data_IF_356880159130
#
_entry.id   IF_356880159130
#
_cell.length_a   1.000
_cell.length_b   1.000
_cell.length_c   1.000
_cell.angle_alpha   90.00
_cell.angle_beta   90.00
_cell.angle_gamma   90.00
#
_symmetry.space_group_name_H-M   'P 1'
#
loop_
_entity.id
_entity.type
_entity.pdbx_description
1 polymer ?
#
# COMPACT_ATOMS: atom_id res chain seq x y z
N UNK A 1 -0.91 -9.83 -9.87
CA UNK A 1 -0.38 -8.49 -9.43
C UNK A 1 1.08 -8.36 -9.69
N UNK A 2 1.18 -7.11 -11.12
CA UNK A 2 2.39 -7.43 -11.52
C UNK A 2 3.59 -5.85 -11.35
N UNK A 3 4.29 -5.91 -10.77
CA UNK A 3 5.15 -4.40 -10.24
C UNK A 3 5.62 -3.98 -11.65
N UNK A 4 5.54 -2.67 -12.05
CA UNK A 4 5.84 -2.03 -13.16
C UNK A 4 7.54 -1.13 -12.84
N UNK A 5 7.77 -0.72 -11.47
CA UNK A 5 8.71 -0.22 -11.16
C UNK A 5 8.91 0.08 -10.20
N UNK A 6 9.97 0.05 -9.24
CA UNK A 6 10.11 0.43 -8.40
C UNK A 6 10.50 2.10 -8.19
N UNK A 7 10.04 2.74 -7.23
CA UNK A 7 10.08 4.44 -7.27
C UNK A 7 10.63 4.87 -5.66
N UNK A 8 10.71 4.21 -4.20
CA UNK A 8 11.61 5.01 -3.26
C UNK A 8 11.01 3.68 -2.31
N UNK A 9 11.98 4.53 -1.63
CA UNK A 9 11.79 3.63 0.16
C UNK A 9 12.41 4.41 1.23
N UNK A 10 11.13 4.09 2.06
CA UNK A 10 11.46 5.38 3.46
C UNK A 10 11.78 4.67 4.64
N UNK A 11 13.05 4.92 5.17
CA UNK A 11 13.18 4.80 6.82
C UNK A 11 12.34 5.19 8.01
N UNK A 12 11.46 4.97 8.01
CA UNK A 12 10.60 5.50 9.66
C UNK A 12 10.59 5.18 10.71
N UNK A 13 10.68 5.82 11.65
CA UNK A 13 10.78 5.44 13.05
C UNK A 13 9.08 5.50 13.81
N UNK A 14 8.60 3.93 14.12
CA UNK A 14 7.59 4.09 13.96
C UNK A 14 7.11 4.53 15.86
N UNK A 15 6.67 6.12 15.04
CA UNK A 15 6.35 7.01 16.38
C UNK A 15 4.78 6.91 16.55
N UNK A 16 3.82 6.12 17.20
CA UNK A 16 2.70 5.71 17.57
C UNK A 16 1.58 7.36 18.39
N UNK A 17 2.31 8.39 18.71
CA UNK A 17 1.98 9.50 19.13
C UNK A 17 1.22 10.35 18.06
N UNK A 18 0.48 9.72 17.10
CA UNK A 18 -0.42 10.36 16.09
C UNK A 18 -1.33 8.96 16.08
N UNK A 19 -2.63 8.74 16.67
CA UNK A 19 -3.71 8.20 16.59
C UNK A 19 -3.99 7.71 15.50
N UNK A 20 -4.02 8.73 14.47
CA UNK A 20 -4.94 8.80 12.97
C UNK A 20 -3.44 7.79 12.15
N UNK A 21 -2.15 7.96 12.53
CA UNK A 21 -1.51 6.85 11.77
C UNK A 21 -1.60 5.56 12.11
N UNK A 22 -1.72 5.64 13.61
CA UNK A 22 -1.70 4.24 14.09
C UNK A 22 -2.71 3.54 13.56
N UNK A 23 -4.14 4.28 13.26
CA UNK A 23 -5.38 3.61 12.94
C UNK A 23 -5.56 3.53 11.36
N UNK A 24 -4.57 4.10 10.94
CA UNK A 24 -4.49 3.69 9.11
C UNK A 24 -3.64 2.78 9.02
N UNK A 25 -2.47 2.01 9.86
CA UNK A 25 -1.48 0.89 9.78
C UNK A 25 -2.71 -0.11 10.03
N UNK A 26 -3.40 0.38 11.44
CA UNK A 26 -4.33 -0.83 11.63
C UNK A 26 -5.40 -0.96 10.71
N UNK A 27 -5.88 -0.21 10.34
CA UNK A 27 -6.84 -0.38 8.96
C UNK A 27 -6.03 -1.52 7.95
N UNK A 28 -4.87 -0.90 7.68
CA UNK A 28 -3.88 -2.02 6.53
C UNK A 28 -3.70 -3.60 7.36
N UNK A 29 -4.17 -4.04 8.32
CA UNK A 29 -3.79 -5.02 9.26
C UNK A 29 -2.26 -5.12 9.48
N UNK A 30 -1.56 -3.84 9.51
CA UNK A 30 -0.05 -3.52 10.07
C UNK A 30 0.07 -3.32 11.32
N UNK A 31 0.40 -4.49 12.55
CA UNK A 31 0.50 -4.42 13.79
C UNK A 31 1.88 -3.39 13.91
N UNK A 32 1.51 -2.27 13.75
CA UNK A 32 2.93 -1.38 14.30
C UNK A 32 3.11 -1.34 16.20
N UNK A 33 2.51 -1.35 16.57
CA UNK A 33 2.52 -1.50 18.13
C UNK A 33 3.38 -2.89 18.48
N UNK A 34 4.02 -3.88 18.08
CA UNK A 34 4.48 -4.92 17.74
C UNK A 34 6.47 -4.42 17.44
N UNK A 35 6.39 -2.83 17.22
CA UNK A 35 7.01 -2.41 16.43
C UNK A 35 7.69 -0.73 17.01
N UNK A 36 6.85 -0.75 18.04
CA UNK A 36 7.21 0.44 19.14
C UNK A 36 8.76 1.06 18.77
N UNK A 37 8.48 2.16 18.74
CA UNK A 37 10.40 2.57 19.11
C UNK A 37 11.11 1.86 17.89
N UNK A 38 10.98 0.98 17.50
CA UNK A 38 12.06 0.61 15.75
C UNK A 38 11.65 1.78 14.46
N UNK A 39 12.62 0.95 13.95
CA UNK A 39 12.58 1.72 12.44
C UNK A 39 11.97 0.63 11.54
N UNK A 40 11.02 0.87 11.13
CA UNK A 40 10.51 0.21 9.74
C UNK A 40 10.52 1.14 8.47
N UNK A 41 11.09 0.02 7.68
CA UNK A 41 11.36 0.26 5.81
C UNK A 41 9.32 0.34 5.47
N UNK A 42 9.32 1.38 4.81
CA UNK A 42 8.32 1.59 3.70
C UNK A 42 8.87 1.11 2.26
N UNK A 43 9.31 0.33 1.44
CA UNK A 43 9.35 -0.03 0.15
C UNK A 43 8.12 0.06 -0.89
N UNK A 44 8.43 1.23 -1.48
CA UNK A 44 6.78 1.70 -2.72
C UNK A 44 7.87 1.22 -4.02
N UNK A 45 6.30 0.51 -4.93
CA UNK A 45 6.34 -0.21 -6.18
C UNK A 45 5.14 0.70 -6.55
N UNK A 46 5.49 0.68 -8.09
CA UNK A 46 4.19 0.79 -8.75
C UNK A 46 4.12 -0.01 -9.86
N UNK A 47 2.11 -0.23 -9.96
CA UNK A 47 2.06 -1.81 -10.69
C UNK A 47 1.56 -1.18 -11.80
N UNK A 48 1.73 -2.44 -12.46
CA UNK A 48 1.38 -1.99 -13.95
C UNK A 48 -0.29 -2.01 -14.11
N UNK A 49 -1.00 -2.41 -13.23
CA UNK A 49 -2.61 -2.38 -13.43
C UNK A 49 -3.11 -0.60 -13.02
N UNK A 50 -3.91 -0.16 -13.45
CA UNK A 50 -4.61 1.03 -13.02
C UNK A 50 -6.08 0.77 -12.23
N UNK A 51 -6.34 1.75 -11.57
CA UNK A 51 -7.90 1.62 -11.80
C UNK A 51 -8.56 2.80 -12.05
N UNK A 52 -9.57 2.52 -13.04
CA UNK A 52 -10.16 3.32 -13.84
C UNK A 52 -12.06 3.38 -12.82
N UNK A 53 -12.35 4.54 -12.70
CA UNK A 53 -13.55 5.10 -11.59
C UNK A 53 -14.37 6.41 -12.63
N UNK A 54 -15.37 6.96 -11.87
CA UNK A 54 -16.09 7.85 -12.00
C UNK A 54 -14.84 9.15 -12.06
N UNK A 55 -14.32 9.36 -11.58
CA UNK A 55 -12.90 10.47 -11.32
C UNK A 55 -11.86 10.53 -12.96
N UNK A 56 -11.32 9.58 -12.91
CA UNK A 56 -10.83 9.46 -13.85
C UNK A 56 -9.52 7.49 -13.84
N UNK A 57 -8.50 7.10 -14.58
CA UNK A 57 -7.71 6.45 -14.48
C UNK A 57 -6.26 6.71 -13.46
N UNK A 58 -6.56 5.87 -12.36
CA UNK A 58 -5.33 6.24 -11.55
C UNK A 58 -4.94 4.87 -11.37
N UNK A 59 -3.20 5.53 -11.12
CA UNK A 59 -2.12 4.68 -11.12
C UNK A 59 -2.14 3.62 -9.46
N UNK A 60 -1.81 2.64 -9.63
CA UNK A 60 -1.90 1.64 -8.14
C UNK A 60 -0.20 1.65 -8.17
N UNK A 61 -0.61 2.14 -6.72
CA UNK A 61 1.00 1.81 -6.05
C UNK A 61 0.84 0.50 -5.15
N UNK A 62 2.12 -0.40 -5.09
CA UNK A 62 1.74 -0.95 -3.55
C UNK A 62 3.11 -0.97 -2.83
N UNK A 63 2.82 -0.78 -1.63
CA UNK A 63 3.69 -0.68 -0.57
C UNK A 63 4.04 -1.49 0.54
N UNK A 64 5.37 -2.20 0.12
CA UNK A 64 5.71 -3.21 1.03
C UNK A 64 6.62 -2.81 2.65
N UNK A 65 5.88 -3.31 3.73
CA UNK A 65 6.45 -2.81 5.01
C UNK A 65 7.34 -3.68 5.64
N UNK A 66 8.77 -3.27 5.95
CA UNK A 66 9.34 -4.30 6.27
C UNK A 66 10.28 -4.04 7.42
N UNK A 67 10.65 -4.56 8.64
CA UNK A 67 11.39 -4.93 9.35
C UNK A 67 12.70 -6.10 9.70
N UNK A 68 13.71 -5.52 9.34
CA UNK A 68 15.30 -6.62 9.61
C UNK A 68 14.84 -7.76 8.13
N UNK A 69 14.07 -6.81 7.15
CA UNK A 69 14.55 -7.58 5.96
C UNK A 69 13.45 -8.58 5.74
N UNK A 70 12.41 -8.72 6.50
CA UNK A 70 11.15 -9.72 6.50
C UNK A 70 9.93 -8.71 6.48
N UNK A 71 9.24 -9.23 5.81
CA UNK A 71 7.92 -8.32 5.31
C UNK A 71 7.18 -8.38 6.66
N UNK A 72 6.40 -7.53 7.28
CA UNK A 72 5.47 -7.28 8.14
C UNK A 72 4.31 -6.91 7.73
N UNK A 73 3.70 -6.64 6.69
CA UNK A 73 2.45 -5.92 5.42
C UNK A 73 3.29 -5.17 4.79
N UNK A 74 1.56 -4.94 4.03
CA UNK A 74 1.78 -4.52 2.66
C UNK A 74 0.48 -3.97 2.41
N UNK A 75 0.33 -2.87 1.87
CA UNK A 75 -0.94 -2.25 1.30
C UNK A 75 -1.05 -1.82 0.07
N UNK A 76 -2.18 -1.53 -0.77
CA UNK A 76 -1.91 -1.12 -2.15
C UNK A 76 -2.83 0.34 -1.99
N UNK A 77 -2.67 1.18 -2.79
CA UNK A 77 -3.50 2.74 -2.92
C UNK A 77 -3.06 3.22 -4.53
N UNK A 78 -3.47 3.97 -4.92
CA UNK A 78 -3.51 5.20 -6.13
C UNK A 78 -2.23 5.46 -5.82
N UNK A 79 -1.08 6.02 -6.60
CA UNK A 79 -0.44 6.59 -6.41
C UNK A 79 -0.54 8.10 -6.27
N UNK A 80 -1.63 8.92 -6.31
CA UNK A 80 -1.80 10.11 -5.85
C UNK A 80 -2.38 10.48 -4.34
N UNK A 81 -1.66 9.23 -3.84
CA UNK A 81 -1.91 9.35 -1.72
C UNK A 81 -3.67 8.86 -1.63
N UNK A 82 -4.60 8.23 -2.41
CA UNK A 82 -5.98 7.40 -1.86
C UNK A 82 -5.43 6.28 -1.34
N UNK A 83 -5.03 5.97 -0.14
CA UNK A 83 -5.05 4.60 0.72
C UNK A 83 -6.38 3.63 0.38
N UNK A 84 -6.22 2.45 -0.50
CA UNK A 84 -7.03 1.72 -0.47
C UNK A 84 -7.18 0.10 -0.19
N UNK A 85 -7.24 0.05 0.95
CA UNK A 85 -6.26 -0.88 2.14
C UNK A 85 -6.41 -2.23 2.74
N UNK A 86 -5.60 -3.05 1.59
CA UNK A 86 -6.06 -4.63 1.34
C UNK A 86 -4.99 -5.26 1.51
N UNK A 87 -5.04 -6.48 2.26
CA UNK A 87 -4.38 -7.30 2.28
C UNK A 87 -4.01 -8.41 1.00
N UNK A 88 -2.99 -8.59 0.32
CA UNK A 88 -2.21 -9.10 -1.06
C UNK A 88 -2.76 -9.80 -0.95
N UNK A 89 -3.61 -11.09 -0.40
CA UNK A 89 -3.93 -12.32 -0.51
C UNK A 89 -5.54 -12.70 -1.71
N UNK A 90 -5.91 -11.05 -2.21
CA UNK A 90 -7.03 -11.17 -2.88
C UNK A 90 -7.18 -10.18 -4.18
N UNK A 91 -6.03 -10.06 -5.26
CA UNK A 91 -6.44 -9.31 -5.92
C UNK A 91 -7.65 -8.70 -6.54
N UNK A 92 -8.46 -9.21 -6.52
CA UNK A 92 -10.09 -8.82 -7.52
C UNK A 92 -10.39 -8.15 -6.23
N UNK A 93 -10.51 -8.41 -4.71
CA UNK A 93 -11.54 -7.52 -3.71
C UNK A 93 -10.70 -6.27 -3.70
N UNK A 94 -9.00 -6.34 -4.08
CA UNK A 94 -8.65 -5.11 -3.69
C UNK A 94 -9.56 -4.25 -4.44
N UNK A 95 -9.39 -3.84 -6.17
CA UNK A 95 -9.41 -3.21 -7.31
C UNK A 95 -11.43 -3.06 -6.95
N UNK A 96 -12.04 -3.77 -6.26
CA UNK A 96 -13.71 -3.93 -5.96
C UNK A 96 -13.56 -3.13 -4.91
N UNK A 97 -12.81 -2.50 -3.64
CA UNK A 97 -13.04 -1.80 -2.95
C UNK A 97 -12.98 0.05 -3.04
N UNK A 98 -12.50 -0.39 -4.38
CA UNK A 98 -12.01 1.25 -4.39
C UNK A 98 -13.13 1.60 -5.63
N UNK A 99 -14.35 0.07 -5.66
CA UNK A 99 -15.52 0.88 -6.70
C UNK A 99 -15.09 1.05 -8.24
N UNK A 100 -13.61 0.41 -8.53
CA UNK A 100 -12.77 0.25 -9.84
C UNK A 100 -13.24 -1.25 -10.86
N UNK A 101 -12.67 -0.34 -12.15
CA UNK A 101 -12.46 -1.91 -12.87
C UNK A 101 -11.07 -1.74 -13.31
N UNK A 102 -10.39 -2.50 -13.30
CA UNK A 102 -9.16 -3.13 -13.51
C UNK A 102 -9.04 -3.10 -15.02
N UNK A 103 -7.70 -2.41 -15.17
CA UNK A 103 -7.42 -1.95 -16.19
C UNK A 103 -5.85 -2.47 -16.28
N UNK A 104 -5.08 -3.26 -17.42
CA UNK A 104 -3.73 -3.53 -17.36
C UNK A 104 -3.21 -3.36 -18.66
N UNK A 105 -2.22 -2.35 -18.66
CA UNK A 105 -1.50 -1.62 -19.46
C UNK A 105 -1.18 -2.38 -20.95
N UNK A 106 -1.40 -2.49 -21.71
CA UNK A 106 -0.82 -3.53 -22.72
C UNK A 106 0.00 -2.64 -23.79
N UNK A 107 1.11 -3.51 -23.05
CA UNK A 107 2.58 -3.58 -23.64
C UNK A 107 2.92 -3.57 -25.42
#
# INVERSE_FOLDING_TARGET
MEIKSFYGSDLEEVNLMLPERKQMYENMGINLEAYRDKKIRFVHYLLKESCKDKYGTHKMSVTIVEYNSQIIGAYIGHEDGNPGVIKIDKKAEVFNRFGCEIMEERR
#
